data_IF_534063648951
#
_entry.id   IF_534063648951
#
_cell.length_a   1.000
_cell.length_b   1.000
_cell.length_c   1.000
_cell.angle_alpha   90.00
_cell.angle_beta   90.00
_cell.angle_gamma   90.00
#
_symmetry.space_group_name_H-M   'P 1'
#
loop_
_entity.id
_entity.type
_entity.pdbx_description
1 polymer ?
#
# COMPACT_ATOMS: atom_id res chain seq x y z
N UNK A 1 14.58 -51.23 44.44
CA UNK A 1 12.82 -51.26 44.97
C UNK A 1 12.44 -49.66 45.38
N UNK A 2 11.30 -49.41 44.89
CA UNK A 2 10.38 -47.92 45.63
C UNK A 2 11.08 -46.48 45.72
N UNK A 3 10.92 -46.28 44.25
CA UNK A 3 10.73 -44.33 43.98
C UNK A 3 9.75 -44.63 42.36
N UNK A 4 10.08 -45.15 41.62
CA UNK A 4 9.16 -44.89 40.27
C UNK A 4 7.57 -45.50 40.32
N UNK A 5 7.23 -46.23 40.90
CA UNK A 5 5.82 -46.69 41.53
C UNK A 5 5.30 -46.25 41.87
N UNK A 6 5.17 -44.92 42.73
CA UNK A 6 4.52 -43.79 43.70
C UNK A 6 4.12 -42.62 42.55
N UNK A 7 4.36 -42.99 41.59
CA UNK A 7 3.97 -41.79 40.21
C UNK A 7 2.99 -41.84 39.65
N UNK A 8 2.47 -42.99 39.42
CA UNK A 8 2.10 -43.80 38.25
C UNK A 8 0.18 -43.67 38.38
N UNK A 9 -0.28 -44.15 40.09
CA UNK A 9 -1.98 -44.37 40.53
C UNK A 9 -2.77 -42.87 40.75
N UNK A 10 -1.78 -41.35 41.07
CA UNK A 10 -2.15 -40.34 41.96
C UNK A 10 -2.90 -39.42 40.83
N UNK A 11 -2.95 -39.69 39.18
CA UNK A 11 -3.04 -38.58 38.71
C UNK A 11 -4.40 -39.31 37.40
N UNK A 12 -4.66 -40.57 37.93
CA UNK A 12 -6.10 -41.16 36.64
C UNK A 12 -7.14 -40.09 36.66
N UNK A 13 -7.37 -39.79 35.10
CA UNK A 13 -8.54 -38.54 35.20
C UNK A 13 -7.97 -36.81 35.49
N UNK A 14 -6.43 -36.81 35.67
CA UNK A 14 -5.84 -35.31 35.77
C UNK A 14 -5.29 -35.05 34.18
N UNK A 15 -5.53 -33.80 34.00
CA UNK A 15 -4.39 -33.04 32.45
C UNK A 15 -3.20 -33.48 32.61
N UNK A 16 -2.24 -33.99 31.30
CA UNK A 16 -0.89 -34.44 31.75
C UNK A 16 -0.12 -33.00 31.72
N UNK A 17 1.00 -32.89 31.86
CA UNK A 17 1.53 -31.61 32.27
C UNK A 17 2.38 -31.89 30.67
N UNK A 18 3.18 -30.81 30.80
CA UNK A 18 3.87 -30.76 29.43
C UNK A 18 5.21 -31.23 29.35
N UNK A 19 5.96 -31.13 30.79
CA UNK A 19 6.67 -32.54 30.71
C UNK A 19 6.33 -33.71 30.84
N UNK A 20 5.68 -34.64 30.79
CA UNK A 20 4.70 -35.76 30.81
C UNK A 20 4.31 -36.39 29.42
N UNK A 21 4.53 -34.63 28.61
CA UNK A 21 3.72 -35.61 27.16
C UNK A 21 5.26 -36.13 26.82
N UNK A 22 4.76 -36.66 25.24
CA UNK A 22 6.15 -37.61 24.54
C UNK A 22 6.66 -36.58 23.75
N UNK A 23 8.41 -36.83 23.96
CA UNK A 23 8.95 -35.95 23.47
C UNK A 23 8.91 -35.27 21.60
N UNK A 24 8.61 -36.47 21.39
CA UNK A 24 8.41 -35.95 19.64
C UNK A 24 7.13 -35.29 19.30
N UNK A 25 6.59 -34.80 20.72
CA UNK A 25 5.38 -34.03 20.59
C UNK A 25 5.15 -32.79 20.89
N UNK A 26 6.49 -32.43 21.78
CA UNK A 26 6.86 -30.87 22.00
C UNK A 26 6.97 -30.03 20.82
N UNK A 27 7.54 -30.23 19.36
CA UNK A 27 8.17 -29.30 18.57
C UNK A 27 6.71 -28.39 18.34
N UNK A 28 5.63 -30.04 17.83
CA UNK A 28 4.30 -29.56 17.63
C UNK A 28 3.56 -28.69 18.27
N UNK A 29 3.30 -28.57 19.73
CA UNK A 29 2.70 -27.37 20.71
C UNK A 29 3.33 -26.47 20.81
N UNK A 30 5.04 -26.60 20.75
CA UNK A 30 5.80 -25.39 20.62
C UNK A 30 5.68 -24.28 19.37
N UNK A 31 5.16 -25.03 18.21
CA UNK A 31 4.94 -24.42 16.81
C UNK A 31 3.80 -24.20 16.66
N UNK A 32 2.85 -24.80 17.01
CA UNK A 32 1.69 -24.45 16.45
C UNK A 32 0.69 -23.93 17.69
N UNK A 33 1.27 -24.26 18.62
CA UNK A 33 0.33 -23.27 20.34
C UNK A 33 0.88 -21.85 20.32
N UNK A 34 2.35 -21.51 19.93
CA UNK A 34 3.07 -20.38 20.72
C UNK A 34 3.18 -19.54 19.36
N UNK A 35 3.57 -18.12 19.42
CA UNK A 35 4.15 -17.52 18.60
C UNK A 35 5.70 -17.42 19.04
N UNK A 36 6.55 -17.05 17.70
CA UNK A 36 7.74 -16.42 18.19
C UNK A 36 7.67 -14.93 19.51
N UNK A 37 6.60 -14.39 19.10
CA UNK A 37 6.21 -13.05 20.40
C UNK A 37 6.27 -13.59 21.24
N UNK A 38 5.39 -15.06 21.53
CA UNK A 38 4.96 -15.42 22.86
C UNK A 38 6.28 -15.79 23.72
N UNK A 39 6.96 -16.80 22.56
CA UNK A 39 8.27 -17.39 23.36
C UNK A 39 9.17 -16.58 23.49
N UNK A 40 9.95 -15.17 23.17
CA UNK A 40 10.74 -14.14 23.45
C UNK A 40 10.24 -13.64 24.75
N UNK A 41 8.26 -13.51 24.79
CA UNK A 41 8.11 -12.75 25.94
C UNK A 41 8.34 -13.77 27.36
N UNK A 42 7.22 -15.39 27.65
CA UNK A 42 7.96 -16.24 28.31
C UNK A 42 9.66 -16.49 28.45
N UNK A 43 10.39 -16.38 27.49
CA UNK A 43 11.97 -16.54 27.80
C UNK A 43 12.58 -15.15 28.95
N UNK A 44 12.41 -14.00 28.42
CA UNK A 44 12.00 -13.16 29.38
C UNK A 44 11.81 -13.50 31.24
N UNK A 45 10.98 -13.69 30.71
CA UNK A 45 9.57 -13.65 32.53
C UNK A 45 10.51 -15.31 32.74
N UNK A 46 11.01 -16.48 32.52
CA UNK A 46 11.71 -17.21 32.89
C UNK A 46 12.94 -16.67 33.60
N UNK A 47 13.75 -15.94 33.40
CA UNK A 47 14.51 -15.16 33.42
C UNK A 47 16.07 -16.31 32.86
N UNK A 48 15.80 -16.41 31.31
CA UNK A 48 16.69 -17.10 30.12
C UNK A 48 17.51 -16.46 29.37
N UNK A 49 18.33 -16.37 29.58
CA UNK A 49 19.63 -15.40 28.76
C UNK A 49 19.12 -15.91 27.16
N UNK A 50 18.83 -15.03 27.15
CA UNK A 50 18.57 -14.14 25.55
C UNK A 50 19.26 -13.17 24.81
N UNK A 51 20.28 -12.98 23.72
CA UNK A 51 20.26 -12.36 23.20
C UNK A 51 19.66 -11.74 22.00
N UNK A 52 19.58 -10.16 21.68
CA UNK A 52 19.05 -9.80 20.63
C UNK A 52 18.76 -10.41 18.95
N UNK A 53 19.92 -11.04 19.01
CA UNK A 53 20.05 -11.38 17.19
C UNK A 53 19.79 -13.09 17.92
N UNK A 54 19.14 -13.86 18.57
CA UNK A 54 18.32 -14.68 18.46
C UNK A 54 17.46 -15.43 17.35
N UNK A 55 17.88 -16.09 16.57
CA UNK A 55 16.61 -16.22 15.83
C UNK A 55 15.73 -17.55 15.92
N UNK A 56 14.35 -16.81 15.60
CA UNK A 56 13.16 -17.84 15.97
C UNK A 56 13.23 -19.24 16.16
N UNK A 57 13.88 -19.98 15.40
CA UNK A 57 14.35 -21.28 15.36
C UNK A 57 14.97 -21.61 17.02
N UNK A 58 16.44 -20.84 16.85
CA UNK A 58 17.01 -21.12 18.20
C UNK A 58 16.11 -21.03 19.59
N UNK A 59 15.34 -20.09 19.33
CA UNK A 59 14.42 -20.02 20.43
C UNK A 59 13.30 -21.12 20.54
N UNK A 60 12.57 -21.41 19.20
CA UNK A 60 12.08 -22.58 19.39
C UNK A 60 12.74 -23.98 20.11
N UNK A 61 13.47 -24.08 19.51
CA UNK A 61 14.59 -25.34 19.63
C UNK A 61 14.47 -25.16 21.33
N UNK A 62 14.94 -24.17 21.75
CA UNK A 62 15.55 -24.06 23.24
C UNK A 62 13.84 -24.61 24.03
N UNK A 63 13.49 -23.97 23.66
CA UNK A 63 11.74 -24.11 23.91
C UNK A 63 11.49 -25.59 24.26
N UNK A 64 11.33 -26.27 23.03
CA UNK A 64 11.19 -27.60 22.98
C UNK A 64 11.91 -28.60 24.19
N UNK A 65 12.93 -28.01 24.28
CA UNK A 65 14.18 -28.94 25.09
C UNK A 65 13.87 -28.73 26.73
N UNK A 66 13.26 -27.47 26.56
CA UNK A 66 12.46 -27.24 28.17
C UNK A 66 11.10 -27.51 28.46
N UNK A 67 10.48 -28.11 27.06
CA UNK A 67 8.90 -28.45 27.74
C UNK A 67 9.27 -30.15 28.03
N UNK A 68 10.17 -30.77 27.90
CA UNK A 68 10.03 -32.35 28.51
C UNK A 68 10.71 -31.99 29.46
N UNK A 69 11.31 -31.26 30.18
CA UNK A 69 12.12 -30.84 31.87
C UNK A 69 11.11 -30.55 32.95
N UNK A 70 10.93 -31.13 33.82
CA UNK A 70 9.97 -30.27 34.96
C UNK A 70 10.77 -29.54 36.08
N UNK A 71 11.16 -28.43 35.14
CA UNK A 71 11.44 -27.07 35.58
C UNK A 71 10.63 -26.05 35.56
N UNK A 72 10.90 -24.62 35.86
CA UNK A 72 10.26 -23.26 36.12
C UNK A 72 9.85 -22.95 34.98
N UNK A 73 11.14 -23.14 34.13
CA UNK A 73 10.00 -22.35 32.37
C UNK A 73 9.46 -23.00 31.83
N UNK A 74 9.24 -24.65 31.82
CA UNK A 74 8.40 -25.78 31.62
C UNK A 74 7.09 -25.04 31.85
N UNK A 75 6.65 -25.06 33.63
CA UNK A 75 5.65 -24.82 34.15
C UNK A 75 5.34 -23.27 34.35
N UNK A 76 5.72 -22.10 33.34
CA UNK A 76 5.66 -20.96 33.00
C UNK A 76 4.78 -21.20 31.55
N UNK A 77 5.35 -22.02 30.75
CA UNK A 77 4.54 -22.23 30.01
C UNK A 77 3.72 -23.03 29.51
N UNK A 78 3.92 -23.99 30.58
CA UNK A 78 2.27 -24.61 30.80
C UNK A 78 1.52 -23.67 31.21
N UNK A 79 1.31 -22.88 31.97
CA UNK A 79 0.29 -21.80 32.85
C UNK A 79 0.40 -20.75 31.64
N UNK A 80 0.80 -20.38 30.28
CA UNK A 80 0.25 -19.52 29.79
C UNK A 80 -0.42 -20.35 28.77
N UNK A 81 0.36 -21.29 28.21
CA UNK A 81 -0.63 -22.18 27.41
C UNK A 81 -2.16 -22.92 28.32
N UNK A 82 -2.52 -22.79 29.30
CA UNK A 82 -3.38 -23.31 29.89
C UNK A 82 -4.37 -22.05 30.46
N UNK A 83 -4.11 -20.72 30.29
CA UNK A 83 -4.01 -19.51 30.38
C UNK A 83 -4.96 -19.38 29.08
N UNK A 84 -4.41 -19.23 28.11
CA UNK A 84 -4.56 -18.99 26.33
C UNK A 84 -5.99 -19.48 25.85
N UNK A 85 -5.31 -21.17 26.26
CA UNK A 85 -6.75 -21.88 26.00
C UNK A 85 -8.03 -22.33 26.89
N UNK A 86 -7.96 -21.24 27.71
CA UNK A 86 -8.88 -22.21 29.15
C UNK A 86 -10.24 -21.88 28.90
N UNK A 87 -10.79 -21.58 27.63
CA UNK A 87 -12.26 -21.75 26.94
C UNK A 87 -12.29 -23.48 26.76
N UNK A 88 -11.40 -23.55 25.56
CA UNK A 88 -11.36 -25.00 24.51
C UNK A 88 -10.82 -26.02 25.22
N UNK A 89 -10.52 -25.46 26.80
CA UNK A 89 -10.08 -26.57 28.12
C UNK A 89 -10.74 -27.23 28.37
N UNK A 90 -11.81 -26.46 29.09
CA UNK A 90 -13.14 -26.05 29.50
C UNK A 90 -14.39 -27.20 28.51
N UNK A 91 -13.93 -26.97 27.64
CA UNK A 91 -15.00 -27.86 26.14
C UNK A 91 -14.73 -28.93 26.65
N UNK A 92 -13.07 -29.16 26.44
CA UNK A 92 -12.60 -30.63 25.63
C UNK A 92 -12.87 -31.52 27.43
N UNK A 93 -12.66 -30.48 28.51
CA UNK A 93 -13.19 -31.55 29.77
C UNK A 93 -14.08 -31.99 29.92
N UNK A 94 -15.18 -31.92 29.15
CA UNK A 94 -16.74 -32.03 29.17
C UNK A 94 -16.64 -33.53 28.44
N UNK A 95 -16.10 -33.74 27.93
CA UNK A 95 -15.92 -34.83 26.36
C UNK A 95 -15.77 -36.16 27.91
N UNK A 96 -16.60 -37.17 27.45
CA UNK A 96 -16.48 -38.76 28.49
C UNK A 96 -16.10 -39.54 27.95
N UNK A 97 -16.20 -39.55 26.27
CA UNK A 97 -16.01 -40.68 25.68
C UNK A 97 -15.01 -40.63 24.34
N UNK A 98 -14.29 -41.18 23.79
CA UNK A 98 -13.46 -41.03 22.74
C UNK A 98 -13.97 -40.25 21.57
N UNK A 99 -15.29 -40.68 20.81
CA UNK A 99 -16.11 -40.46 20.30
C UNK A 99 -16.02 -38.82 20.05
N UNK A 100 -16.76 -38.14 21.54
CA UNK A 100 -16.87 -36.78 21.77
C UNK A 100 -15.26 -36.22 21.46
N UNK A 101 -14.33 -36.53 21.81
CA UNK A 101 -12.88 -36.07 22.02
C UNK A 101 -12.54 -35.79 20.14
N UNK A 102 -12.90 -36.85 19.34
CA UNK A 102 -12.45 -36.57 17.86
C UNK A 102 -13.75 -35.27 17.05
N UNK A 103 -14.57 -35.33 17.45
CA UNK A 103 -16.17 -34.77 17.28
C UNK A 103 -15.51 -33.62 17.37
N UNK A 104 -14.95 -32.70 18.50
CA UNK A 104 -14.60 -31.76 19.46
C UNK A 104 -13.18 -31.22 18.51
N UNK A 105 -12.24 -32.17 17.76
CA UNK A 105 -11.05 -32.14 17.30
C UNK A 105 -11.33 -31.96 16.18
N UNK A 106 -12.29 -32.51 15.30
CA UNK A 106 -13.15 -32.83 13.76
C UNK A 106 -13.51 -30.94 13.77
N UNK A 107 -14.22 -30.63 14.26
CA UNK A 107 -15.02 -29.25 14.11
C UNK A 107 -13.65 -28.33 14.79
N UNK A 108 -13.09 -27.65 15.50
CA UNK A 108 -11.87 -27.39 15.53
C UNK A 108 -10.97 -27.19 14.13
N UNK A 109 -10.68 -28.43 13.39
CA UNK A 109 -9.92 -28.23 12.35
C UNK A 109 -10.67 -27.74 10.94
N UNK A 110 -12.45 -27.79 10.64
CA UNK A 110 -13.21 -27.18 10.22
C UNK A 110 -13.06 -25.70 10.33
N UNK A 111 -12.93 -25.20 12.04
CA UNK A 111 -13.10 -24.20 12.15
C UNK A 111 -11.31 -22.90 11.95
N UNK A 112 -10.84 -23.83 11.93
CA UNK A 112 -9.28 -23.33 11.40
C UNK A 112 -8.52 -23.44 13.23
N UNK A 113 -9.47 -24.11 14.43
CA UNK A 113 -9.03 -23.57 16.05
C UNK A 113 -8.22 -24.53 16.56
N UNK A 114 -7.15 -24.71 15.35
CA UNK A 114 -6.16 -26.00 15.65
C UNK A 114 -5.45 -26.12 17.01
N UNK A 115 -4.92 -25.12 17.51
CA UNK A 115 -3.63 -25.15 18.17
C UNK A 115 -4.62 -25.15 19.52
N UNK A 116 -5.28 -24.40 19.93
CA UNK A 116 -6.11 -24.62 21.40
C UNK A 116 -6.70 -26.45 21.59
N UNK A 117 -7.29 -26.84 20.49
CA UNK A 117 -7.83 -28.22 20.15
C UNK A 117 -6.86 -29.35 20.61
N UNK A 118 -5.55 -28.64 19.50
CA UNK A 118 -4.11 -29.86 19.91
C UNK A 118 -3.98 -29.77 21.41
N UNK A 119 -3.72 -28.68 21.84
CA UNK A 119 -3.32 -28.57 23.23
C UNK A 119 -4.16 -29.03 24.30
N UNK A 120 -4.98 -29.22 24.14
CA UNK A 120 -6.39 -29.87 24.78
C UNK A 120 -6.43 -31.35 24.80
N UNK A 121 -6.29 -31.77 23.39
CA UNK A 121 -6.37 -33.46 23.01
C UNK A 121 -4.87 -33.87 23.65
N UNK A 122 -3.46 -33.40 23.47
CA UNK A 122 -2.69 -33.82 24.25
C UNK A 122 -2.43 -34.07 25.59
N UNK A 123 -3.14 -32.95 26.32
CA UNK A 123 -3.24 -32.68 27.54
C UNK A 123 -4.38 -33.77 28.37
N UNK A 124 -5.30 -34.40 27.57
CA UNK A 124 -6.69 -34.95 28.28
C UNK A 124 -6.02 -35.89 28.53
N UNK A 125 -6.87 -36.22 29.78
CA UNK A 125 -6.59 -37.80 30.14
C UNK A 125 -6.92 -38.57 29.36
N UNK A 126 -8.09 -38.63 28.66
CA UNK A 126 -8.64 -39.76 28.03
C UNK A 126 -8.70 -39.96 26.84
N UNK A 127 -7.60 -39.21 26.11
CA UNK A 127 -7.06 -39.30 24.31
C UNK A 127 -6.47 -40.75 24.55
N UNK A 128 -6.80 -41.51 23.43
CA UNK A 128 -6.24 -42.45 23.29
C UNK A 128 -4.88 -42.39 21.93
N UNK A 129 -4.36 -42.95 22.01
CA UNK A 129 -3.34 -43.14 21.22
C UNK A 129 -3.34 -42.75 19.58
N UNK A 130 -4.32 -43.66 19.53
CA UNK A 130 -4.58 -43.75 17.61
C UNK A 130 -5.18 -41.86 17.77
N UNK A 131 -6.36 -41.86 18.29
CA UNK A 131 -6.36 -40.58 17.90
C UNK A 131 -5.52 -39.19 18.27
N UNK A 132 -4.71 -39.18 19.15
CA UNK A 132 -3.25 -38.75 18.98
C UNK A 132 -2.92 -38.40 17.85
N UNK A 133 -2.22 -39.89 17.28
CA UNK A 133 -1.21 -40.17 16.15
C UNK A 133 -2.27 -39.28 15.10
N UNK A 134 -3.33 -39.35 14.73
CA UNK A 134 -3.99 -39.01 13.88
C UNK A 134 -3.63 -37.51 13.68
N UNK A 135 -4.14 -36.84 15.30
CA UNK A 135 -4.33 -35.19 15.29
C UNK A 135 -2.77 -35.01 15.31
N UNK A 136 -1.51 -35.51 15.41
CA UNK A 136 -1.02 -35.32 15.13
C UNK A 136 -0.14 -35.06 14.23
N UNK A 137 -0.73 -35.70 13.02
CA UNK A 137 0.00 -35.88 11.81
C UNK A 137 -1.07 -35.02 11.06
N UNK A 138 -2.47 -34.36 11.45
CA UNK A 138 -3.02 -33.17 10.64
C UNK A 138 -2.21 -32.13 11.14
N UNK A 139 -1.43 -32.02 12.42
CA UNK A 139 -1.19 -30.56 12.88
C UNK A 139 0.47 -30.85 12.22
N UNK A 140 1.06 -31.40 11.81
CA UNK A 140 2.14 -32.04 10.68
C UNK A 140 2.08 -30.97 9.90
N UNK A 141 0.95 -32.12 9.09
CA UNK A 141 0.52 -31.60 7.31
C UNK A 141 -0.31 -29.99 7.02
N UNK A 142 -0.74 -29.74 8.27
CA UNK A 142 -1.20 -28.03 8.34
C UNK A 142 0.41 -27.56 8.35
N UNK A 143 1.27 -27.75 9.22
CA UNK A 143 2.56 -26.71 8.86
C UNK A 143 3.29 -26.56 8.01
N UNK A 144 3.06 -28.18 7.13
CA UNK A 144 3.86 -27.96 5.35
C UNK A 144 2.62 -27.18 4.64
N UNK A 145 1.52 -27.59 4.54
CA UNK A 145 0.78 -26.44 3.49
C UNK A 145 0.66 -25.21 4.47
N UNK A 146 0.59 -24.90 5.50
CA UNK A 146 0.54 -23.14 5.67
C UNK A 146 2.00 -22.73 5.24
N UNK A 147 3.25 -23.17 5.07
CA UNK A 147 4.56 -23.08 4.53
C UNK A 147 4.37 -23.24 3.22
N UNK A 148 3.45 -23.50 2.21
CA UNK A 148 3.47 -24.10 1.03
C UNK A 148 2.57 -22.56 0.85
N UNK A 149 1.23 -22.73 1.30
CA UNK A 149 0.05 -21.39 1.01
C UNK A 149 1.27 -19.64 0.70
N UNK A 150 1.44 -19.86 2.21
CA UNK A 150 2.92 -18.18 2.50
C UNK A 150 3.61 -18.55 1.37
N UNK A 151 4.64 -19.37 0.96
CA UNK A 151 5.45 -19.12 -0.18
C UNK A 151 4.60 -18.75 -1.70
N UNK A 152 3.54 -19.45 -1.46
CA UNK A 152 2.53 -19.19 -2.72
C UNK A 152 2.21 -17.37 -2.61
N UNK A 153 1.58 -16.89 -1.36
CA UNK A 153 1.33 -15.61 -1.29
C UNK A 153 2.21 -14.45 -1.79
N UNK A 154 3.56 -14.83 -0.64
CA UNK A 154 4.89 -14.22 -1.12
C UNK A 154 5.11 -14.13 -2.69
N UNK A 155 5.00 -14.91 -3.39
CA UNK A 155 5.61 -14.82 -4.79
C UNK A 155 4.32 -13.76 -6.08
N UNK A 156 3.09 -13.85 -5.24
CA UNK A 156 2.22 -13.03 -5.81
C UNK A 156 1.90 -11.68 -5.62
N UNK A 157 2.61 -11.42 -4.13
CA UNK A 157 2.45 -10.10 -3.77
C UNK A 157 3.57 -9.63 -4.25
N UNK A 158 4.92 -10.54 -4.39
CA UNK A 158 6.25 -10.02 -4.94
C UNK A 158 5.93 -9.42 -6.96
N UNK A 159 4.44 -10.37 -7.48
CA UNK A 159 4.36 -9.90 -8.45
C UNK A 159 3.22 -8.75 -8.61
N UNK A 160 2.72 -8.59 -7.76
CA UNK A 160 1.88 -7.46 -7.72
C UNK A 160 2.30 -6.12 -7.54
N UNK A 161 3.67 -6.05 -6.44
CA UNK A 161 4.26 -5.04 -6.24
C UNK A 161 5.09 -4.69 -7.40
N UNK A 162 5.81 -5.85 -8.32
CA UNK A 162 6.41 -5.57 -9.68
C UNK A 162 5.21 -4.54 -10.14
N UNK A 163 3.85 -5.25 -10.94
CA UNK A 163 3.16 -4.50 -11.50
C UNK A 163 2.31 -3.05 -11.27
N UNK A 164 2.61 -2.81 -9.85
CA UNK A 164 2.16 -1.51 -9.34
C UNK A 164 3.59 -0.48 -9.87
N UNK A 165 4.96 -0.78 -9.59
CA UNK A 165 6.08 -0.29 -9.73
C UNK A 165 5.77 0.38 -11.41
N UNK A 166 5.73 -0.74 -11.92
CA UNK A 166 5.53 -0.75 -13.72
C UNK A 166 4.41 0.52 -14.24
N UNK A 167 3.42 0.38 -13.82
CA UNK A 167 1.92 0.99 -13.90
C UNK A 167 2.41 2.53 -13.17
N UNK A 168 2.95 2.90 -12.53
CA UNK A 168 3.31 3.84 -12.01
C UNK A 168 4.07 4.38 -12.76
N UNK A 169 5.34 3.84 -13.26
CA UNK A 169 6.37 4.24 -14.24
C UNK A 169 5.51 4.78 -15.45
N UNK A 170 4.79 3.86 -15.88
CA UNK A 170 4.03 4.10 -17.47
C UNK A 170 2.87 5.58 -17.27
N UNK A 171 2.47 5.83 -15.92
CA UNK A 171 1.81 6.53 -15.38
C UNK A 171 2.70 7.99 -15.48
N UNK A 172 3.85 7.87 -14.57
CA UNK A 172 4.44 9.17 -14.98
C UNK A 172 5.09 9.69 -16.66
N UNK A 173 5.52 8.44 -17.13
CA UNK A 173 6.11 8.67 -18.66
C UNK A 173 4.75 9.89 -19.21
N UNK A 174 3.41 9.35 -19.05
CA UNK A 174 2.16 9.36 -19.58
C UNK A 174 1.87 10.93 -19.41
N UNK A 175 2.00 11.53 -18.28
CA UNK A 175 1.75 12.56 -17.37
C UNK A 175 3.00 13.70 -17.96
N UNK A 176 4.61 13.16 -17.77
CA UNK A 176 5.42 14.25 -18.65
C UNK A 176 5.33 14.37 -20.31
N UNK A 177 4.47 13.22 -20.71
CA UNK A 177 4.18 13.76 -22.31
C UNK A 177 2.73 14.82 -22.48
N UNK A 178 1.92 14.20 -21.59
CA UNK A 178 1.03 14.83 -21.95
C UNK A 178 1.03 16.40 -21.38
N UNK A 179 2.01 17.25 -20.03
CA UNK A 179 2.14 18.43 -20.27
C UNK A 179 3.35 19.38 -21.36
N UNK A 180 3.93 18.26 -21.90
CA UNK A 180 4.89 18.94 -22.74
C UNK A 180 4.29 19.32 -24.03
N UNK A 181 2.74 18.63 -24.06
CA UNK A 181 2.04 18.39 -24.96
C UNK A 181 1.22 19.76 -24.75
N UNK A 182 0.53 19.94 -23.54
CA UNK A 182 0.09 21.41 -23.03
C UNK A 182 0.97 22.49 -23.14
N UNK A 183 1.86 22.60 -22.69
CA UNK A 183 2.57 23.47 -22.79
C UNK A 183 3.40 23.92 -24.20
N UNK A 184 3.68 22.56 -25.12
CA UNK A 184 3.34 23.24 -26.74
C UNK A 184 2.26 23.89 -27.21
N UNK A 185 1.41 23.24 -26.94
CA UNK A 185 0.07 23.89 -27.57
C UNK A 185 -0.39 25.25 -26.79
N UNK A 186 -0.02 25.60 -25.69
CA UNK A 186 -0.06 27.31 -24.81
C UNK A 186 0.81 27.83 -25.70
N UNK A 187 2.23 27.48 -26.01
CA UNK A 187 2.81 28.40 -27.00
C UNK A 187 2.31 28.78 -28.42
N UNK A 188 1.57 27.69 -29.09
CA UNK A 188 1.12 27.62 -30.38
C UNK A 188 -0.09 28.77 -30.38
N UNK A 189 -1.02 29.13 -29.45
CA UNK A 189 -1.88 29.80 -28.76
C UNK A 189 -1.74 31.04 -28.67
N UNK A 190 -0.62 31.66 -28.26
CA UNK A 190 0.21 32.52 -27.97
C UNK A 190 0.43 33.14 -28.87
N UNK A 191 1.33 32.53 -29.71
CA UNK A 191 1.91 32.96 -31.37
C UNK A 191 0.66 32.96 -32.11
N UNK A 192 -0.37 32.73 -32.39
CA UNK A 192 -1.57 32.52 -33.05
C UNK A 192 -2.39 33.94 -32.46
N UNK A 193 -2.49 34.18 -31.07
CA UNK A 193 -3.45 34.86 -30.40
C UNK A 193 -2.30 36.69 -30.79
N UNK A 194 -1.13 36.55 -30.87
CA UNK A 194 -0.21 37.82 -31.21
C UNK A 194 -0.52 38.09 -32.64
N UNK A 195 -0.04 37.08 -33.57
CA UNK A 195 -0.46 37.02 -35.20
C UNK A 195 -1.93 37.87 -35.80
N UNK A 196 -2.95 37.23 -34.43
CA UNK A 196 -4.36 37.88 -34.89
C UNK A 196 -4.56 39.19 -34.33
N UNK A 197 -3.20 39.64 -33.01
CA UNK A 197 -3.74 41.21 -32.80
C UNK A 197 -3.16 41.82 -33.75
N UNK A 198 -2.19 41.46 -34.44
CA UNK A 198 -1.57 42.19 -35.35
C UNK A 198 -2.11 42.35 -36.82
N UNK A 199 -2.41 41.50 -36.93
CA UNK A 199 -3.62 41.44 -38.11
C UNK A 199 -4.91 42.27 -38.05
N UNK A 200 -5.47 42.60 -37.51
CA UNK A 200 -6.43 43.31 -36.76
C UNK A 200 -6.21 44.51 -36.84
N UNK A 201 -4.91 45.11 -36.11
CA UNK A 201 -4.10 46.64 -36.38
C UNK A 201 -4.07 46.82 -37.69
N UNK A 202 -3.90 45.83 -38.67
CA UNK A 202 -3.34 46.31 -39.82
C UNK A 202 -4.14 46.60 -40.67
N UNK A 203 -5.84 45.46 -40.30
CA UNK A 203 -7.17 45.75 -40.82
C UNK A 203 -7.63 47.38 -40.30
N UNK A 204 -7.55 47.59 -39.09
CA UNK A 204 -8.04 49.06 -38.87
C UNK A 204 -7.14 50.19 -39.14
N UNK A 205 -5.70 50.09 -39.32
CA UNK A 205 -4.90 50.98 -39.73
C UNK A 205 -5.37 51.22 -41.71
N UNK A 206 -5.91 50.03 -42.31
CA UNK A 206 -6.18 50.13 -43.71
C UNK A 206 -7.67 50.99 -44.01
N UNK A 207 -8.80 50.25 -42.90
CA UNK A 207 -10.11 50.90 -43.19
C UNK A 207 -9.74 52.72 -42.64
N UNK A 208 -8.86 53.10 -42.35
CA UNK A 208 -8.46 54.43 -41.70
C UNK A 208 -7.76 54.80 -42.97
N UNK A 209 -7.36 54.53 -43.25
CA UNK A 209 -6.32 55.00 -44.88
C UNK A 209 -7.15 55.14 -45.86
N UNK A 210 -8.26 53.95 -46.02
CA UNK A 210 -9.09 54.07 -47.09
C UNK A 210 -10.08 55.33 -46.84
N UNK A 211 -10.89 55.39 -45.23
CA UNK A 211 -11.62 56.40 -45.28
C UNK A 211 -11.12 57.45 -45.47
N UNK A 212 -9.61 58.13 -44.89
CA UNK A 212 -8.93 59.09 -45.64
C UNK A 212 -8.88 59.85 -47.16
N UNK A 213 -8.48 58.05 -47.91
CA UNK A 213 -8.14 58.18 -49.37
C UNK A 213 -9.95 59.10 -49.56
N UNK A 214 -10.64 58.44 -49.40
CA UNK A 214 -11.89 58.39 -49.89
C UNK A 214 -12.43 60.12 -48.68
N UNK A 215 -12.49 60.61 -48.01
CA UNK A 215 -12.59 61.91 -47.49
C UNK A 215 -11.66 62.81 -48.86
N UNK A 216 -10.22 62.59 -49.06
CA UNK A 216 -9.45 63.06 -49.85
C UNK A 216 -10.04 63.34 -51.28
N UNK A 217 -10.43 62.16 -51.81
CA UNK A 217 -11.26 61.86 -52.80
C UNK A 217 -12.84 62.97 -53.14
N UNK A 218 -13.39 62.98 -52.13
CA UNK A 218 -14.74 63.29 -51.88
C UNK A 218 -14.94 65.21 -51.61
N UNK A 219 -13.45 65.84 -51.13
CA UNK A 219 -13.39 67.34 -51.60
C UNK A 219 -12.92 67.22 -52.95
N UNK A 220 -13.47 68.54 -53.61
CA UNK A 220 -12.98 68.31 -55.05
C UNK A 220 -11.97 68.49 -55.38
N UNK A 221 -10.91 67.94 -55.43
CA UNK A 221 -9.67 68.19 -55.49
C UNK A 221 -9.54 69.40 -56.73
N UNK A 222 -10.27 69.38 -57.58
CA UNK A 222 -10.16 70.15 -59.39
C UNK A 222 -10.62 71.74 -58.46
N UNK A 223 -11.61 71.81 -57.55
CA UNK A 223 -12.46 73.00 -57.18
C UNK A 223 -11.47 73.68 -56.28
N UNK A 224 -10.62 72.77 -55.10
CA UNK A 224 -10.09 73.58 -53.94
C UNK A 224 -8.61 74.10 -55.08
N UNK A 225 -8.00 73.21 -55.80
CA UNK A 225 -6.79 73.48 -56.92
C UNK A 225 -7.12 74.69 -57.22
N UNK A 226 -7.67 74.64 -58.11
CA UNK A 226 -8.84 75.98 -58.83
C UNK A 226 -8.91 77.19 -57.93
N UNK A 227 -9.71 76.97 -57.14
CA UNK A 227 -9.89 78.43 -55.91
C UNK A 227 -8.26 78.96 -55.46
N UNK A 228 -7.27 77.71 -55.31
CA UNK A 228 -6.09 78.24 -54.74
C UNK A 228 -5.06 79.00 -56.19
N UNK A 229 -5.58 78.42 -57.23
CA UNK A 229 -4.67 79.10 -58.45
C UNK A 229 -5.41 80.56 -58.49
N UNK A 230 -6.68 80.41 -58.68
CA UNK A 230 -7.47 81.69 -58.58
C UNK A 230 -6.61 83.11 -57.86
N UNK A 231 -6.49 82.47 -56.56
CA UNK A 231 -6.38 83.19 -55.41
C UNK A 231 -4.66 83.71 -55.86
N UNK A 232 -3.89 82.34 -56.17
CA UNK A 232 -2.42 82.95 -56.72
C UNK A 232 -2.42 84.15 -57.83
N UNK A 233 -3.43 83.85 -58.81
CA UNK A 233 -3.58 84.42 -60.12
C UNK A 233 -3.74 85.85 -59.32
N UNK A 234 -5.06 85.95 -58.78
CA UNK A 234 -5.39 87.53 -58.23
C UNK A 234 -3.99 88.28 -56.92
N UNK A 235 -3.13 87.45 -56.47
CA UNK A 235 -2.32 87.22 -55.65
C UNK A 235 -0.86 88.47 -56.77
N UNK A 236 -0.70 87.61 -57.68
CA UNK A 236 0.22 88.00 -58.76
C UNK A 236 -0.01 89.00 -59.85
N UNK A 237 -1.33 89.29 -60.27
CA UNK A 237 -1.93 90.42 -60.65
C UNK A 237 -2.15 91.55 -59.59
N UNK A 238 -2.00 91.56 -58.28
CA UNK A 238 -2.03 92.85 -57.33
C UNK A 238 0.06 93.04 -57.11
N UNK A 239 0.70 92.17 -57.22
CA UNK A 239 1.52 92.39 -57.00
C UNK A 239 2.47 93.42 -58.15
N UNK A 240 1.32 92.96 -59.28
CA UNK A 240 2.34 93.41 -60.77
C UNK A 240 1.25 94.42 -61.12
N UNK A 241 0.52 94.79 -60.43
CA UNK A 241 -0.26 96.48 -60.64
C UNK A 241 0.66 97.50 -59.70
N UNK A 242 1.23 96.52 -58.38
CA UNK A 242 1.67 97.37 -57.36
C UNK A 242 3.31 98.00 -57.83
N UNK A 243 3.42 97.07 -58.75
CA UNK A 243 5.33 97.40 -59.49
C UNK A 243 4.96 98.13 -60.48
N UNK A 244 3.63 98.05 -61.56
CA UNK A 244 3.45 99.17 -62.23
C UNK A 244 3.23 100.97 -61.70
N UNK A 245 2.46 100.93 -60.54
CA UNK A 245 2.39 101.78 -59.85
C UNK A 245 3.65 102.44 -59.34
N UNK A 246 4.67 101.57 -59.10
CA UNK A 246 5.94 102.00 -58.27
C UNK A 246 6.58 102.01 -59.24
N UNK A 247 6.63 102.12 -60.75
CA UNK A 247 7.37 102.53 -61.81
C UNK A 247 6.73 103.78 -62.34
N UNK A 248 5.69 103.86 -61.98
CA UNK A 248 4.92 105.78 -62.64
C UNK A 248 5.37 106.58 -61.96
N UNK A 249 6.01 106.28 -60.42
CA UNK A 249 6.05 107.29 -59.79
C UNK A 249 7.59 107.69 -59.46
#
# INVERSE_FOLDING_TARGET
MSNAMRHTDLDKGRRKRLWQIEERLHCSIVGTCLTPAELRLLCRKANLAIHAGMADYELHSAFVAIAGKPCHAARLLQRHLDGKYGSVLRRFSRARSVEELAALWEEALEDGKVAGAWWALVTHPSTPDDLLTRAYGEVHMLSHLASASVRRGRRELGVLRGRVAELQGELARCRSIHLRRIEEQEREIQVLQARLARARDMEQEREEARSRLQALESEPLAERVGQLSERLAAGLARAEQAEAAAAEC
#
